data_IF_166900843020
#
_entry.id   IF_166900843020
#
_cell.length_a   1.000
_cell.length_b   1.000
_cell.length_c   1.000
_cell.angle_alpha   90.00
_cell.angle_beta   90.00
_cell.angle_gamma   90.00
#
_symmetry.space_group_name_H-M   'P 1'
#
loop_
_entity.id
_entity.type
_entity.pdbx_description
1 polymer ?
#
# COMPACT_ATOMS: atom_id res chain seq x y z
N UNK A 1 -16.81 7.95 -12.31
CA UNK A 1 -15.55 8.60 -12.37
C UNK A 1 -14.53 7.49 -13.35
N UNK A 2 -14.34 7.43 -14.37
CA UNK A 2 -13.14 6.72 -15.51
C UNK A 2 -11.64 7.06 -14.81
N UNK A 3 -11.46 6.55 -13.64
CA UNK A 3 -9.99 6.84 -13.28
C UNK A 3 -9.56 5.83 -14.48
N UNK A 4 -8.51 6.80 -15.47
CA UNK A 4 -7.67 6.08 -16.62
C UNK A 4 -6.80 5.13 -16.24
N UNK A 5 -6.80 3.85 -17.13
CA UNK A 5 -5.67 2.65 -17.17
C UNK A 5 -4.42 3.57 -17.08
N UNK A 6 -3.62 2.70 -16.36
CA UNK A 6 -2.15 3.17 -15.98
C UNK A 6 -1.58 3.43 -17.45
N UNK A 7 -0.94 4.14 -18.02
CA UNK A 7 -0.35 4.23 -19.48
C UNK A 7 0.76 3.08 -19.34
N UNK A 8 0.72 2.09 -19.83
CA UNK A 8 1.92 0.47 -19.45
C UNK A 8 3.03 0.89 -21.23
N UNK A 9 2.80 2.45 -21.72
CA UNK A 9 3.36 2.43 -22.94
C UNK A 9 5.02 2.30 -22.89
N UNK A 10 5.88 2.17 -21.43
CA UNK A 10 6.84 2.21 -20.90
C UNK A 10 7.01 0.67 -20.93
N UNK A 11 6.74 -0.24 -20.67
CA UNK A 11 6.86 -1.70 -20.65
C UNK A 11 6.14 -2.47 -22.05
N UNK A 12 7.36 -3.13 -22.58
CA UNK A 12 7.89 -3.95 -23.53
C UNK A 12 7.13 -5.22 -23.41
N UNK A 13 6.73 -6.07 -24.77
CA UNK A 13 5.68 -7.18 -24.36
C UNK A 13 7.50 -8.16 -23.16
N UNK A 14 8.77 -7.96 -24.04
CA UNK A 14 9.44 -9.01 -23.28
C UNK A 14 9.68 -8.34 -22.22
N UNK A 15 9.29 -7.01 -21.06
CA UNK A 15 9.39 -6.74 -19.88
C UNK A 15 8.44 -7.32 -19.25
N UNK A 16 7.02 -7.44 -19.94
CA UNK A 16 6.08 -8.24 -19.31
C UNK A 16 5.99 -9.33 -19.14
N UNK A 17 6.27 -10.11 -19.97
CA UNK A 17 6.96 -11.60 -19.89
C UNK A 17 7.85 -11.96 -18.68
N UNK A 18 8.95 -11.10 -18.78
CA UNK A 18 9.87 -11.35 -17.44
C UNK A 18 9.45 -11.07 -16.25
N UNK A 19 8.80 -9.88 -16.08
CA UNK A 19 8.45 -9.79 -14.55
C UNK A 19 7.37 -10.18 -14.26
N UNK A 20 6.84 -11.07 -15.07
CA UNK A 20 5.67 -12.33 -14.66
C UNK A 20 6.04 -13.88 -14.18
N UNK A 21 7.71 -14.09 -14.04
CA UNK A 21 8.07 -15.40 -13.52
C UNK A 21 7.10 -15.11 -12.28
N UNK A 22 7.05 -16.43 -11.99
CA UNK A 22 5.35 -16.64 -11.66
C UNK A 22 5.32 -15.77 -10.08
N UNK A 23 5.04 -14.23 -9.87
CA UNK A 23 4.82 -13.70 -8.67
C UNK A 23 3.59 -14.29 -8.03
N UNK A 24 3.35 -14.03 -7.00
CA UNK A 24 2.19 -14.44 -6.46
C UNK A 24 1.42 -13.10 -5.94
N UNK A 25 0.45 -12.69 -6.48
CA UNK A 25 -0.27 -11.33 -5.84
C UNK A 25 -1.37 -11.67 -5.19
N UNK A 26 -0.88 -11.25 -3.80
CA UNK A 26 -2.20 -11.35 -3.06
C UNK A 26 -2.48 -10.23 -2.72
N UNK A 27 -3.63 -9.89 -2.07
CA UNK A 27 -4.60 -8.37 -2.00
C UNK A 27 -5.19 -8.38 -0.65
N UNK A 28 -5.17 -7.37 0.77
CA UNK A 28 -6.25 -7.54 1.53
C UNK A 28 -6.79 -6.51 2.08
N UNK A 29 -8.18 -6.93 2.13
CA UNK A 29 -9.29 -6.06 2.20
C UNK A 29 -9.90 -5.88 3.66
N UNK A 30 -10.40 -5.29 4.46
CA UNK A 30 -11.06 -5.27 5.57
C UNK A 30 -12.93 -5.54 5.01
N UNK A 31 -13.07 -4.61 4.01
CA UNK A 31 -14.74 -4.91 3.38
C UNK A 31 -14.73 -5.96 2.44
N UNK A 32 -15.74 -6.85 2.32
CA UNK A 32 -15.84 -7.90 1.35
C UNK A 32 -16.30 -7.38 0.44
N UNK A 33 -16.73 -6.65 -0.04
CA UNK A 33 -17.16 -5.60 -1.23
C UNK A 33 -15.55 -5.36 -1.82
N UNK A 34 -14.94 -4.93 -1.25
CA UNK A 34 -13.49 -4.60 -1.92
C UNK A 34 -13.12 -5.87 -2.05
N UNK A 35 -12.82 -6.82 -1.36
CA UNK A 35 -12.11 -7.88 -1.72
C UNK A 35 -12.85 -8.62 -2.42
N UNK A 36 -14.51 -8.72 -3.19
CA UNK A 36 -15.20 -9.49 -4.10
C UNK A 36 -14.91 -8.84 -5.55
N UNK A 37 -14.72 -7.04 -5.46
CA UNK A 37 -14.27 -6.39 -6.69
C UNK A 37 -13.20 -7.16 -6.81
N UNK A 38 -12.01 -7.30 -6.17
CA UNK A 38 -10.61 -7.24 -6.57
C UNK A 38 -9.75 -8.58 -7.29
N UNK A 39 -11.13 -9.87 -7.10
CA UNK A 39 -11.29 -10.95 -7.81
C UNK A 39 -11.82 -10.55 -9.29
N UNK A 40 -13.48 -9.97 -9.32
CA UNK A 40 -13.56 -9.27 -10.15
C UNK A 40 -12.90 -8.68 -11.62
N UNK A 41 -11.79 -7.89 -10.95
CA UNK A 41 -11.00 -7.14 -11.51
C UNK A 41 -9.78 -7.80 -11.99
N UNK A 42 -9.83 -9.10 -11.21
CA UNK A 42 -8.19 -10.05 -11.88
C UNK A 42 -8.86 -10.88 -13.14
N UNK A 43 -9.95 -11.40 -12.40
CA UNK A 43 -10.64 -11.68 -13.87
C UNK A 43 -10.90 -11.09 -15.13
N UNK A 44 -11.57 -10.01 -15.23
CA UNK A 44 -11.50 -9.11 -16.00
C UNK A 44 -9.86 -8.40 -17.03
N UNK A 45 -9.04 -8.45 -16.07
CA UNK A 45 -7.97 -8.80 -16.50
C UNK A 45 -6.68 -9.62 -17.19
N UNK A 46 -7.46 -11.00 -16.87
CA UNK A 46 -6.60 -12.53 -16.86
C UNK A 46 -5.79 -12.09 -16.25
N UNK A 47 -5.67 -12.05 -14.69
CA UNK A 47 -4.68 -12.30 -14.26
C UNK A 47 -5.17 -12.76 -12.79
N UNK A 48 -4.43 -13.54 -12.17
CA UNK A 48 -4.77 -14.19 -10.91
C UNK A 48 -4.12 -13.62 -10.04
N UNK A 49 -5.28 -12.96 -8.65
CA UNK A 49 -5.47 -12.23 -7.45
C UNK A 49 -5.58 -12.74 -6.33
N UNK A 50 -5.35 -13.35 -5.33
CA UNK A 50 -6.08 -13.87 -4.19
C UNK A 50 -6.24 -12.71 -3.64
N UNK A 51 -7.30 -12.52 -2.90
CA UNK A 51 -8.22 -11.36 -1.98
C UNK A 51 -8.49 -12.17 -0.67
N UNK A 52 -7.88 -11.60 0.41
CA UNK A 52 -8.27 -12.33 1.91
C UNK A 52 -9.14 -11.15 2.39
N UNK A 53 -10.10 -11.44 2.93
CA UNK A 53 -11.11 -10.14 3.77
C UNK A 53 -10.10 -10.36 5.51
N UNK A 54 -9.13 -9.81 5.92
CA UNK A 54 -9.11 -9.30 6.51
C UNK A 54 -8.03 -7.87 7.35
N UNK A 55 -7.47 -7.89 8.51
CA UNK A 55 -7.03 -6.49 9.16
C UNK A 55 -5.37 -6.69 8.82
N UNK A 56 -5.33 -5.86 8.02
CA UNK A 56 -3.93 -5.53 7.47
C UNK A 56 -3.12 -7.18 6.90
N UNK A 57 -2.42 -7.58 7.64
CA UNK A 57 -2.07 -9.30 7.61
C UNK A 57 -2.31 -9.97 8.37
N UNK A 58 -3.35 -9.34 9.44
CA UNK A 58 -2.99 -10.60 10.78
C UNK A 58 -3.36 -11.75 10.68
N UNK A 59 -4.01 -12.59 9.51
CA UNK A 59 -4.47 -14.14 9.03
C UNK A 59 -3.74 -14.73 7.71
N UNK A 60 -2.39 -13.55 7.95
CA UNK A 60 -1.39 -14.24 6.87
C UNK A 60 -0.06 -14.04 7.47
N UNK A 61 0.23 -13.59 8.93
CA UNK A 61 1.60 -12.66 8.83
C UNK A 61 2.37 -13.55 9.38
N UNK A 62 2.15 -14.74 9.96
CA UNK A 62 3.15 -15.14 10.27
C UNK A 62 3.24 -16.38 8.92
N UNK A 63 3.07 -16.31 7.87
CA UNK A 63 3.48 -17.14 6.42
C UNK A 63 4.16 -16.19 5.53
N UNK A 64 3.61 -14.59 5.87
CA UNK A 64 4.51 -14.00 4.97
C UNK A 64 5.33 -12.86 5.36
N UNK A 65 5.70 -13.08 6.62
CA UNK A 65 7.04 -11.96 7.65
C UNK A 65 8.21 -12.83 6.39
N UNK A 66 8.80 -11.34 6.73
CA UNK A 66 9.99 -11.54 5.79
C UNK A 66 10.10 -12.02 4.27
N UNK A 67 9.02 -11.75 3.73
CA UNK A 67 8.43 -12.83 2.29
C UNK A 67 8.10 -11.75 1.10
N UNK A 68 8.07 -10.84 1.30
CA UNK A 68 7.27 -9.62 0.74
C UNK A 68 8.16 -8.75 -0.24
N UNK A 69 8.67 -9.10 -1.57
CA UNK A 69 9.48 -8.54 -2.41
C UNK A 69 8.96 -7.34 -2.64
N UNK A 70 7.36 -6.95 -2.92
CA UNK A 70 6.62 -5.57 -3.26
C UNK A 70 5.49 -5.77 -2.39
N UNK A 71 5.40 -4.54 -1.28
CA UNK A 71 4.28 -4.01 -0.57
C UNK A 71 3.43 -2.72 -0.89
N UNK A 72 2.20 -2.71 -1.42
CA UNK A 72 1.61 -1.52 -1.38
C UNK A 72 0.56 -1.30 -0.97
N UNK A 73 0.07 0.10 -0.24
CA UNK A 73 -0.62 0.05 0.72
C UNK A 73 -0.60 1.92 0.15
N UNK A 74 -2.23 1.70 -0.03
CA UNK A 74 -2.98 3.29 -0.22
C UNK A 74 -4.00 3.09 1.12
N UNK A 75 -3.37 3.63 1.98
CA UNK A 75 -4.48 3.92 3.20
C UNK A 75 -4.98 4.99 3.28
N UNK A 76 -6.42 4.41 4.47
CA UNK A 76 -7.19 5.37 4.59
C UNK A 76 -6.26 7.19 5.17
N UNK A 77 -6.12 7.95 4.53
CA UNK A 77 -4.89 9.04 4.44
C UNK A 77 -5.82 9.90 5.11
N UNK A 78 -7.02 10.73 5.01
CA UNK A 78 -8.37 11.57 4.80
C UNK A 78 -7.74 11.80 6.04
N UNK A 79 -7.59 13.04 6.98
CA UNK A 79 -8.03 13.66 8.55
C UNK A 79 -9.32 13.77 8.68
N UNK A 80 -9.74 12.75 9.85
CA UNK A 80 -10.95 12.78 10.24
C UNK A 80 -10.99 12.85 11.64
N UNK A 81 -12.02 12.94 12.51
CA UNK A 81 -12.19 12.62 13.93
C UNK A 81 -11.57 11.16 13.89
N UNK A 82 -11.49 10.76 15.25
CA UNK A 82 -10.69 9.46 15.60
C UNK A 82 -11.98 8.46 15.63
N UNK A 83 -13.12 8.82 15.93
CA UNK A 83 -14.81 8.37 15.97
C UNK A 83 -14.70 7.52 14.73
N UNK A 84 -14.39 7.98 13.49
CA UNK A 84 -14.56 7.79 12.24
C UNK A 84 -13.68 6.61 11.16
N UNK A 85 -12.48 6.21 12.42
CA UNK A 85 -11.43 5.15 12.30
C UNK A 85 -12.17 3.48 12.27
N UNK A 86 -12.01 2.62 11.57
CA UNK A 86 -12.46 1.52 11.69
C UNK A 86 -13.80 0.79 11.49
N UNK A 87 -14.48 2.01 10.58
CA UNK A 87 -15.48 1.75 9.94
C UNK A 87 -15.39 0.16 8.57
N UNK A 88 -16.35 -0.84 9.11
CA UNK A 88 -16.08 -1.51 7.37
C UNK A 88 -16.87 -1.17 5.82
N UNK A 89 -17.45 -0.24 6.35
CA UNK A 89 -18.07 0.58 5.40
C UNK A 89 -17.21 1.00 4.22
N UNK A 90 -17.96 2.27 3.53
CA UNK A 90 -17.15 2.80 2.43
C UNK A 90 -16.22 4.10 3.12
N UNK A 91 -16.20 4.38 4.16
CA UNK A 91 -16.04 5.42 5.10
C UNK A 91 -14.15 4.71 5.64
N UNK A 92 -14.20 3.45 5.43
CA UNK A 92 -12.65 2.65 6.01
C UNK A 92 -11.65 3.23 4.49
N UNK A 93 -12.55 3.27 3.42
CA UNK A 93 -11.64 3.74 2.36
C UNK A 93 -10.82 4.91 2.36
N UNK A 94 -11.24 5.73 3.35
CA UNK A 94 -10.37 7.13 3.39
C UNK A 94 -9.96 7.62 5.08
N UNK A 95 -11.09 7.51 5.73
CA UNK A 95 -11.28 7.28 7.24
C UNK A 95 -9.68 7.70 7.92
N UNK A 96 -8.90 8.22 8.07
CA UNK A 96 -7.47 8.23 8.63
C UNK A 96 -7.03 8.44 10.05
N UNK A 97 -8.25 9.48 10.77
CA UNK A 97 -8.58 9.70 12.20
C UNK A 97 -7.36 11.19 12.00
N UNK A 98 -6.85 11.35 13.25
CA UNK A 98 -6.19 12.19 13.42
C UNK A 98 -4.60 12.64 12.81
N UNK A 99 -4.54 13.47 12.07
CA UNK A 99 -3.53 14.00 10.97
C UNK A 99 -3.82 12.72 9.87
N UNK A 100 -4.68 12.42 9.58
CA UNK A 100 -4.58 10.94 8.79
C UNK A 100 -4.15 9.87 9.03
N UNK A 101 -3.26 9.82 9.78
CA UNK A 101 -2.37 8.60 10.63
C UNK A 101 -2.53 7.65 11.25
N UNK A 102 -3.64 7.48 11.84
CA UNK A 102 -4.17 5.89 12.79
C UNK A 102 -4.40 4.73 12.07
N UNK A 103 -4.86 4.80 11.12
CA UNK A 103 -4.41 3.42 10.15
C UNK A 103 -3.05 3.48 9.52
N UNK A 104 -2.42 4.39 9.14
CA UNK A 104 -0.59 4.50 8.76
C UNK A 104 0.32 4.15 9.95
N UNK A 105 -0.18 4.65 11.41
CA UNK A 105 1.23 4.47 12.29
C UNK A 105 0.64 2.90 12.49
N UNK A 106 -0.22 2.15 12.58
CA UNK A 106 -0.47 0.64 13.30
C UNK A 106 0.00 -0.12 12.25
N UNK A 107 -0.04 0.30 10.60
CA UNK A 107 0.96 -0.27 9.73
C UNK A 107 2.39 -0.48 9.73
N UNK A 108 2.70 0.99 9.91
CA UNK A 108 4.56 1.21 9.35
C UNK A 108 5.33 0.01 10.55
N UNK A 109 4.90 -0.14 11.41
CA UNK A 109 5.55 -1.63 12.06
C UNK A 109 5.72 -2.80 11.33
N UNK A 110 4.72 -3.21 10.74
CA UNK A 110 4.35 -4.29 9.63
C UNK A 110 5.20 -4.08 9.27
N UNK A 111 5.73 -2.86 8.33
CA UNK A 111 6.41 -2.84 6.77
C UNK A 111 8.17 -3.48 7.15
N UNK A 112 8.49 -3.67 8.34
CA UNK A 112 9.55 -4.00 8.74
C UNK A 112 9.27 -5.22 9.10
N UNK A 113 8.75 -5.78 9.27
CA UNK A 113 8.54 -7.31 9.63
C UNK A 113 8.08 -8.19 8.36
N UNK A 114 7.21 -7.50 7.31
CA UNK A 114 7.28 -8.39 6.34
C UNK A 114 7.73 -8.01 5.20
N UNK A 115 8.69 -6.85 4.98
CA UNK A 115 9.16 -7.02 4.01
C UNK A 115 10.85 -7.86 4.02
N UNK A 116 10.51 -8.23 2.90
CA UNK A 116 12.19 -9.51 2.45
C UNK A 116 13.47 -8.99 2.42
N UNK A 117 14.80 -9.57 2.36
CA UNK A 117 15.67 -8.97 2.37
C UNK A 117 15.56 -7.50 0.74
N UNK A 118 15.28 -7.65 0.13
CA UNK A 118 15.23 -7.40 -1.50
C UNK A 118 14.13 -6.15 -1.76
N UNK A 119 13.08 -6.49 -0.43
CA UNK A 119 11.66 -6.53 -0.30
C UNK A 119 11.68 -4.59 -0.11
N UNK A 120 10.35 -3.96 -1.23
CA UNK A 120 9.81 -2.48 -1.05
C UNK A 120 8.69 -2.72 -0.92
N UNK A 121 8.79 -1.01 -0.16
CA UNK A 121 7.13 -0.85 0.47
C UNK A 121 6.69 0.61 -0.38
N UNK A 122 5.53 0.65 -1.17
CA UNK A 122 4.84 1.69 -1.14
C UNK A 122 4.22 2.17 -0.99
N UNK A 123 3.90 3.70 -0.04
CA UNK A 123 2.90 3.98 0.52
C UNK A 123 2.52 5.55 0.25
N UNK A 124 1.06 5.56 0.04
CA UNK A 124 0.76 6.84 -0.58
C UNK A 124 -0.12 7.80 0.57
N UNK A 125 0.56 8.87 0.71
CA UNK A 125 0.65 10.17 1.93
C UNK A 125 -0.01 11.49 1.25
N UNK A 126 -0.79 12.35 1.93
CA UNK A 126 -0.99 13.46 1.70
C UNK A 126 0.06 14.52 2.52
N UNK A 127 -0.06 15.45 1.95
CA UNK A 127 0.86 16.38 2.81
C UNK A 127 0.83 16.80 4.56
N UNK A 128 -0.96 16.20 5.04
CA UNK A 128 -1.48 16.37 6.02
C UNK A 128 -0.82 15.24 7.30
N UNK A 129 -0.31 14.10 5.97
CA UNK A 129 0.11 13.23 6.64
C UNK A 129 1.53 12.83 7.55
N UNK A 130 2.15 14.28 7.01
CA UNK A 130 3.62 14.39 7.70
C UNK A 130 5.18 13.69 7.32
N UNK A 131 4.58 13.44 5.73
CA UNK A 131 5.16 11.93 4.85
C UNK A 131 7.15 12.07 5.55
N UNK A 132 7.89 13.63 5.76
CA UNK A 132 9.06 13.62 6.36
C UNK A 132 9.23 13.02 7.55
N UNK A 133 8.38 13.25 8.44
CA UNK A 133 8.25 12.78 10.14
C UNK A 133 7.62 11.22 9.78
N UNK A 134 7.13 10.80 9.20
CA UNK A 134 7.28 9.33 8.64
C UNK A 134 8.66 8.81 8.41
N UNK A 135 8.90 9.41 7.41
CA UNK A 135 10.28 8.93 6.47
C UNK A 135 11.48 8.87 7.96
N UNK A 136 11.24 10.16 8.51
CA UNK A 136 12.66 9.92 9.59
C UNK A 136 12.47 8.83 10.35
N UNK A 137 10.98 8.63 11.07
CA UNK A 137 10.63 7.76 12.28
C UNK A 137 10.99 6.22 11.70
N UNK A 138 10.78 5.96 10.29
CA UNK A 138 10.74 4.56 10.00
C UNK A 138 12.30 4.15 9.45
N UNK A 139 13.27 5.09 9.54
CA UNK A 139 15.02 4.96 9.31
C UNK A 139 15.02 5.09 10.90
N UNK A 140 14.44 5.62 11.39
CA UNK A 140 15.73 6.09 13.44
C UNK A 140 14.73 4.39 14.03
N UNK A 141 14.10 3.79 13.72
CA UNK A 141 13.06 2.59 14.78
C UNK A 141 13.31 1.33 14.16
N UNK A 142 13.15 1.64 12.48
CA UNK A 142 13.13 0.25 12.04
C UNK A 142 14.53 0.08 10.89
N UNK A 143 15.00 0.82 10.99
CA UNK A 143 16.61 1.46 9.72
C UNK A 143 16.10 1.00 8.38
N UNK A 144 15.06 1.46 7.88
CA UNK A 144 14.15 1.59 6.69
C UNK A 144 14.36 2.50 5.88
N UNK A 145 15.28 2.75 5.30
CA UNK A 145 15.46 4.00 4.33
C UNK A 145 14.34 4.25 3.25
N UNK A 146 14.19 5.64 2.99
CA UNK A 146 13.00 5.74 2.36
C UNK A 146 13.37 7.11 1.15
N UNK A 147 12.38 7.48 0.20
CA UNK A 147 12.64 8.63 -0.70
C UNK A 147 11.02 8.70 -1.05
N UNK A 148 11.33 10.05 -1.94
CA UNK A 148 9.32 10.39 -2.21
C UNK A 148 10.11 10.19 -3.86
N UNK A 149 9.37 8.63 -4.38
CA UNK A 149 9.41 8.24 -5.69
C UNK A 149 8.16 9.14 -6.86
N UNK A 150 7.17 9.61 -6.11
CA UNK A 150 6.34 10.82 -6.99
C UNK A 150 5.75 11.61 -5.95
N UNK A 151 5.53 12.47 -6.58
CA UNK A 151 4.72 13.42 -5.87
C UNK A 151 3.86 14.17 -7.15
N UNK A 152 2.24 14.35 -6.53
CA UNK A 152 1.29 15.14 -8.22
C UNK A 152 0.76 15.87 -7.03
N UNK A 153 -0.23 16.53 -7.66
CA UNK A 153 -1.36 17.53 -6.75
C UNK A 153 -2.41 16.99 -7.41
N UNK A 154 -3.39 16.94 -7.07
CA UNK A 154 -4.55 16.60 -7.87
C UNK A 154 -5.73 17.21 -7.01
N UNK A 155 -6.29 18.35 -7.32
CA UNK A 155 -7.21 19.35 -6.70
C UNK A 155 -6.88 20.05 -5.73
N UNK A 156 -7.13 20.27 -4.52
CA UNK A 156 -6.31 20.87 -3.37
C UNK A 156 -5.42 20.17 -3.08
N UNK A 157 -5.25 18.98 -3.05
CA UNK A 157 -4.60 17.63 -2.66
C UNK A 157 -2.98 17.38 -3.19
N UNK A 158 -1.92 17.57 -1.69
CA UNK A 158 -0.71 17.02 -2.52
C UNK A 158 -0.38 15.75 -2.14
N UNK A 159 -0.05 15.02 -3.07
CA UNK A 159 -0.56 13.69 -2.53
C UNK A 159 1.26 13.16 -3.41
N UNK A 160 1.67 12.35 -2.30
CA UNK A 160 3.00 11.70 -2.73
C UNK A 160 3.14 9.85 -2.35
N UNK A 161 4.12 9.63 -2.88
CA UNK A 161 4.19 8.28 -3.25
C UNK A 161 5.83 8.10 -2.88
N UNK A 162 5.90 7.28 -1.36
CA UNK A 162 7.00 7.26 -0.49
C UNK A 162 7.36 5.76 -0.65
N UNK A 163 8.29 5.60 -1.44
CA UNK A 163 9.30 4.23 -1.39
C UNK A 163 10.22 3.45 0.33
N UNK A 164 9.77 2.66 1.18
CA UNK A 164 10.78 2.32 1.84
C UNK A 164 11.67 0.74 1.43
N UNK A 165 12.63 0.61 1.62
CA UNK A 165 13.46 -0.41 1.66
C UNK A 165 14.64 -0.24 2.50
N UNK A 166 15.12 -1.70 2.48
CA UNK A 166 16.82 -2.01 3.05
C UNK A 166 17.43 -1.34 2.72
N UNK A 167 18.66 -0.92 3.42
CA UNK A 167 20.00 -0.71 2.59
C UNK A 167 20.65 -1.85 1.78
N UNK A 168 21.06 -2.23 0.35
CA UNK A 168 21.83 -2.95 0.14
C UNK A 168 22.86 -3.55 1.04
N UNK A 169 23.43 -4.71 1.46
CA UNK A 169 24.25 -5.23 2.26
C UNK A 169 25.78 -4.85 1.22
#
# INVERSE_FOLDING_TARGET
MNVPTPDISHISRDQYQSVYEPAVFLCTDINDFAAKTTLKTGQANKIQIDAVITSFTSSLHQRICHNIDVLIFNPPYVVTTSDEVGSHGIEAAWAGGIDGREVIDKFLPLVSQLLSKQGQCYLVLIKENRPEEIMQHMLDIYNLHSEIVLKRKAGFEGLFVVRFYRSAI
#
